data_IF_784618821142
#
_entry.id   IF_784618821142
#
_cell.length_a   1.000
_cell.length_b   1.000
_cell.length_c   1.000
_cell.angle_alpha   90.00
_cell.angle_beta   90.00
_cell.angle_gamma   90.00
#
_symmetry.space_group_name_H-M   'P 1'
#
loop_
_entity.id
_entity.type
_entity.pdbx_description
1 polymer ?
#
# COMPACT_ATOMS: atom_id res chain seq x y z
N UNK A 1 13.91 16.45 8.93
CA UNK A 1 13.11 15.77 8.51
C UNK A 1 13.41 15.09 6.92
N UNK A 2 12.72 13.32 7.03
CA UNK A 2 13.05 12.68 5.96
C UNK A 2 12.43 13.12 4.42
N UNK A 3 13.51 13.47 3.67
CA UNK A 3 13.18 13.57 2.17
C UNK A 3 12.30 12.76 1.48
N UNK A 4 11.27 12.09 1.26
CA UNK A 4 10.45 11.24 0.47
C UNK A 4 10.05 11.91 -1.63
N UNK A 5 10.38 11.01 -1.54
CA UNK A 5 10.36 10.40 -3.64
C UNK A 5 8.97 10.45 -3.73
N UNK A 6 8.61 10.93 -4.43
CA UNK A 6 6.91 10.73 -5.06
C UNK A 6 7.05 9.52 -5.60
N UNK A 7 6.23 8.29 -5.13
CA UNK A 7 5.82 7.24 -5.70
C UNK A 7 4.95 7.47 -6.91
N UNK A 8 5.26 6.49 -8.30
CA UNK A 8 4.12 6.31 -9.16
C UNK A 8 2.86 5.35 -9.18
N UNK A 9 1.67 5.94 -8.83
CA UNK A 9 0.69 5.52 -8.88
C UNK A 9 -0.44 4.67 -9.90
N UNK A 10 -0.70 3.76 -10.53
CA UNK A 10 -1.89 3.43 -11.24
C UNK A 10 -3.53 3.84 -10.41
N UNK A 11 -4.10 4.68 -11.00
CA UNK A 11 -5.17 4.39 -10.64
C UNK A 11 -6.57 4.65 -11.52
N UNK A 12 -7.25 4.10 -11.00
CA UNK A 12 -8.86 3.36 -12.12
C UNK A 12 -9.37 5.40 -11.61
N UNK A 13 -9.57 5.92 -13.31
CA UNK A 13 -9.67 6.84 -13.66
C UNK A 13 -11.05 7.75 -12.98
N UNK A 14 -11.72 6.57 -12.78
CA UNK A 14 -13.09 6.86 -12.07
C UNK A 14 -12.77 7.26 -10.55
N UNK A 15 -11.82 7.44 -10.02
CA UNK A 15 -11.58 8.06 -8.20
C UNK A 15 -10.74 9.27 -8.90
N UNK A 16 -11.27 10.52 -8.25
CA UNK A 16 -10.90 11.74 -8.58
C UNK A 16 -10.26 12.06 -9.88
N UNK A 17 -10.17 11.53 -11.07
CA UNK A 17 -9.20 11.56 -12.13
C UNK A 17 -10.61 11.83 -13.53
N UNK A 18 -11.68 11.34 -13.18
CA UNK A 18 -12.62 11.81 -14.23
C UNK A 18 -14.09 11.10 -14.22
N UNK A 19 -15.26 11.60 -14.94
CA UNK A 19 -16.59 10.70 -15.05
C UNK A 19 -16.43 10.13 -15.94
N UNK A 20 -15.59 8.85 -15.79
CA UNK A 20 -15.94 7.73 -16.65
C UNK A 20 -16.38 6.28 -16.48
N UNK A 21 -17.04 6.36 -15.08
CA UNK A 21 -18.23 5.29 -14.60
C UNK A 21 -19.26 5.12 -15.98
N UNK A 22 -19.76 3.76 -15.91
CA UNK A 22 -20.67 3.31 -16.96
C UNK A 22 -22.03 4.71 -16.86
N UNK A 23 -22.16 5.45 -15.53
CA UNK A 23 -23.28 6.10 -15.67
C UNK A 23 -23.04 7.48 -15.13
N UNK A 24 -21.62 7.91 -15.57
CA UNK A 24 -21.00 9.16 -15.95
C UNK A 24 -20.53 9.78 -14.34
N UNK A 25 -20.52 9.02 -13.52
CA UNK A 25 -20.27 9.93 -12.23
C UNK A 25 -18.69 9.46 -12.04
N UNK A 26 -17.96 10.36 -11.20
CA UNK A 26 -16.71 10.22 -10.55
C UNK A 26 -16.87 9.91 -8.92
N UNK A 27 -16.07 9.30 -8.32
CA UNK A 27 -15.89 8.78 -7.05
C UNK A 27 -14.88 9.47 -6.42
N UNK A 28 -15.40 9.82 -5.36
CA UNK A 28 -14.95 11.18 -4.27
C UNK A 28 -13.94 10.10 -3.47
N UNK A 29 -12.66 10.33 -3.46
CA UNK A 29 -11.87 9.86 -2.11
C UNK A 29 -11.15 10.54 -1.78
N UNK A 30 -10.88 10.87 0.42
CA UNK A 30 -10.02 11.73 0.46
C UNK A 30 -8.75 11.12 1.05
N UNK A 31 -8.53 9.81 0.21
CA UNK A 31 -7.04 9.19 0.26
C UNK A 31 -6.39 9.63 -0.72
N UNK A 32 -6.98 10.40 -2.18
CA UNK A 32 -7.12 10.74 -3.24
C UNK A 32 -6.26 12.18 -3.14
N UNK A 33 -7.23 12.89 -2.41
CA UNK A 33 -7.50 14.30 -2.30
C UNK A 33 -6.23 14.42 -1.41
N UNK A 34 -6.16 13.99 -0.67
CA UNK A 34 -4.67 14.14 0.59
C UNK A 34 -3.30 13.58 0.34
N UNK A 35 -3.84 12.71 -0.95
CA UNK A 35 -2.55 12.49 -1.50
C UNK A 35 -1.43 12.93 -2.72
N UNK A 36 -2.40 13.96 -3.43
CA UNK A 36 -1.85 14.34 -4.39
C UNK A 36 -1.06 15.08 -4.79
N UNK A 37 -0.44 15.64 -3.67
CA UNK A 37 0.86 16.23 -3.45
C UNK A 37 2.24 15.53 -3.04
N UNK A 38 1.91 14.16 -2.72
CA UNK A 38 2.81 13.42 -2.66
C UNK A 38 3.15 12.33 -3.50
N UNK A 39 2.14 11.70 -4.07
CA UNK A 39 2.18 10.88 -5.32
C UNK A 39 1.80 11.23 -6.29
N UNK A 40 3.03 10.68 -7.34
CA UNK A 40 1.98 10.70 -8.76
C UNK A 40 1.53 9.71 -9.66
N UNK A 41 0.04 10.18 -9.66
CA UNK A 41 -0.82 9.65 -10.47
C UNK A 41 -0.73 9.08 -12.25
N UNK A 42 -0.97 7.74 -12.57
CA UNK A 42 -0.93 7.21 -14.13
C UNK A 42 -2.61 6.97 -13.96
N UNK A 43 -3.51 7.91 -14.50
CA UNK A 43 -4.97 7.13 -14.49
C UNK A 43 -5.48 6.48 -15.40
N UNK A 44 -6.05 5.57 -15.64
CA UNK A 44 -6.80 4.50 -16.61
C UNK A 44 -8.36 4.30 -16.54
N UNK A 45 -9.33 4.52 -17.42
CA UNK A 45 -10.29 3.46 -17.05
C UNK A 45 -10.83 2.16 -18.71
N UNK A 46 -10.17 1.52 -18.26
CA UNK A 46 -9.86 0.35 -19.35
C UNK A 46 -11.27 0.12 -20.22
N UNK A 47 -12.20 0.23 -19.23
CA UNK A 47 -14.05 -0.15 -20.19
C UNK A 47 -13.62 1.36 -21.11
N UNK A 48 -13.73 2.88 -20.98
CA UNK A 48 -13.64 3.99 -22.30
C UNK A 48 -12.37 3.57 -23.03
N UNK A 49 -11.04 3.22 -22.51
CA UNK A 49 -10.39 3.03 -23.26
C UNK A 49 -10.48 1.40 -24.57
N UNK A 50 -11.18 0.89 -24.37
CA UNK A 50 -11.69 -0.29 -25.45
C UNK A 50 -12.92 0.33 -25.77
N UNK A 51 -13.23 1.35 -26.49
CA UNK A 51 -13.86 2.42 -26.87
C UNK A 51 -15.59 2.52 -26.21
N UNK A 52 -15.86 2.17 -24.96
CA UNK A 52 -17.24 2.54 -24.53
C UNK A 52 -17.69 3.74 -24.12
N UNK A 53 -18.62 3.98 -24.62
CA UNK A 53 -19.12 5.47 -24.18
C UNK A 53 -19.39 5.94 -22.80
N UNK A 54 -19.67 7.06 -22.51
CA UNK A 54 -19.59 7.49 -21.31
C UNK A 54 -21.21 8.25 -21.54
N UNK A 55 -22.34 8.10 -20.65
CA UNK A 55 -22.57 6.70 -19.94
C UNK A 55 -22.71 5.83 -21.35
N UNK A 56 -22.80 4.70 -20.36
CA UNK A 56 -22.89 3.07 -20.94
C UNK A 56 -23.34 2.39 -20.13
N UNK A 57 -24.27 1.28 -21.10
CA UNK A 57 -24.69 0.17 -19.87
C UNK A 57 -23.50 -0.60 -18.85
N UNK A 58 -23.82 -1.50 -18.17
CA UNK A 58 -23.18 -1.46 -16.64
C UNK A 58 -22.64 -3.22 -17.85
N UNK A 59 -21.15 -3.51 -17.13
CA UNK A 59 -20.91 -5.08 -17.37
C UNK A 59 -20.67 -5.87 -16.54
N UNK A 60 -20.65 -7.09 -16.73
CA UNK A 60 -20.48 -8.22 -15.85
C UNK A 60 -19.20 -9.01 -16.00
N UNK A 61 -18.90 -10.15 -15.53
CA UNK A 61 -17.99 -11.45 -15.77
C UNK A 61 -18.90 -12.43 -15.40
N UNK A 62 -19.49 -12.84 -16.93
CA UNK A 62 -19.77 -14.13 -17.00
C UNK A 62 -19.06 -15.46 -16.90
N UNK A 63 -19.15 -16.53 -16.28
CA UNK A 63 -18.53 -17.99 -16.53
C UNK A 63 -19.48 -19.09 -17.41
N UNK A 64 -19.04 -19.13 -18.43
CA UNK A 64 -19.73 -20.48 -19.46
C UNK A 64 -18.10 -20.93 -20.30
N UNK A 65 -18.61 -22.25 -20.89
CA UNK A 65 -17.69 -23.37 -21.38
C UNK A 65 -15.91 -23.02 -20.60
N UNK A 66 -16.42 -23.21 -19.39
CA UNK A 66 -15.05 -23.11 -18.14
C UNK A 66 -14.01 -21.65 -18.67
N UNK A 67 -14.57 -20.71 -19.24
CA UNK A 67 -14.12 -19.35 -19.11
C UNK A 67 -14.69 -18.47 -18.82
N UNK A 68 -13.91 -17.12 -18.41
CA UNK A 68 -14.52 -15.53 -17.84
C UNK A 68 -14.56 -15.08 -19.04
N UNK A 69 -15.89 -14.58 -19.49
CA UNK A 69 -16.30 -13.53 -20.43
C UNK A 69 -16.74 -12.04 -19.95
N UNK A 70 -15.99 -11.06 -20.52
CA UNK A 70 -16.30 -9.70 -20.23
C UNK A 70 -17.50 -9.42 -21.15
N UNK A 71 -18.97 -9.37 -20.46
CA UNK A 71 -20.37 -9.06 -21.44
C UNK A 71 -21.09 -7.80 -20.98
N UNK A 72 -21.33 -6.99 -21.80
CA UNK A 72 -22.32 -5.57 -21.73
C UNK A 72 -23.28 -6.00 -21.07
N UNK A 73 -24.22 -5.80 -20.07
CA UNK A 73 -25.72 -6.26 -19.57
C UNK A 73 -26.89 -6.38 -20.13
N UNK A 74 -27.26 -5.15 -21.27
CA UNK A 74 -28.27 -4.57 -21.99
C UNK A 74 -27.88 -5.56 -23.15
N UNK A 75 -26.98 -5.45 -23.82
CA UNK A 75 -26.46 -5.67 -25.17
C UNK A 75 -26.22 -7.25 -25.27
N UNK A 76 -25.47 -7.67 -24.18
CA UNK A 76 -25.03 -8.81 -24.88
C UNK A 76 -23.44 -8.83 -25.36
N UNK A 77 -23.26 -7.37 -26.23
CA UNK A 77 -21.48 -7.48 -26.65
C UNK A 77 -20.40 -8.40 -25.77
N UNK A 78 -20.14 -8.73 -26.29
CA UNK A 78 -18.54 -9.71 -25.93
C UNK A 78 -17.36 -8.80 -25.77
N UNK A 79 -16.99 -8.00 -24.97
CA UNK A 79 -15.65 -7.45 -24.97
C UNK A 79 -14.44 -7.76 -24.32
N UNK A 80 -14.31 -9.84 -24.34
CA UNK A 80 -13.21 -10.07 -23.35
C UNK A 80 -11.82 -10.04 -24.23
N UNK A 81 -11.96 -10.38 -25.44
CA UNK A 81 -10.90 -10.13 -26.32
C UNK A 81 -10.39 -8.13 -26.32
N UNK A 82 -11.03 -7.54 -26.28
CA UNK A 82 -10.95 -5.88 -26.24
C UNK A 82 -10.07 -5.83 -25.35
N UNK A 83 -10.93 -6.05 -23.89
CA UNK A 83 -10.49 -5.97 -22.85
C UNK A 83 -8.91 -6.38 -22.07
N UNK A 84 -8.54 -7.69 -22.95
CA UNK A 84 -7.30 -8.39 -22.10
C UNK A 84 -6.69 -7.77 -22.65
N UNK A 85 -6.46 -7.97 -24.56
CA UNK A 85 -5.48 -6.92 -25.21
C UNK A 85 -5.08 -5.71 -24.87
N UNK A 86 -6.02 -4.57 -24.90
CA UNK A 86 -6.12 -3.51 -24.28
C UNK A 86 -5.14 -3.37 -22.75
N UNK A 87 -5.43 -4.71 -22.04
CA UNK A 87 -4.84 -4.65 -20.37
C UNK A 87 -3.46 -4.73 -20.58
N UNK A 88 -3.18 -5.64 -21.45
CA UNK A 88 -1.50 -6.27 -22.14
C UNK A 88 -0.42 -5.14 -22.53
N UNK A 89 -1.67 -4.19 -23.68
CA UNK A 89 -0.55 -3.47 -24.01
C UNK A 89 0.00 -2.00 -23.21
N UNK A 90 -1.68 -1.73 -22.89
CA UNK A 90 -1.30 -0.47 -21.60
C UNK A 90 -0.20 -0.65 -20.68
N UNK A 91 -0.22 -1.95 -20.11
CA UNK A 91 0.77 -1.86 -18.93
C UNK A 91 1.95 -2.11 -19.41
N UNK A 92 2.56 -2.70 -20.61
CA UNK A 92 3.35 -2.99 -21.53
C UNK A 92 3.97 -1.69 -21.93
N UNK A 93 3.15 -0.53 -21.95
CA UNK A 93 2.75 1.36 -22.43
C UNK A 93 3.93 1.93 -21.45
N UNK A 94 3.27 1.40 -20.02
CA UNK A 94 3.64 2.46 -18.64
C UNK A 94 4.83 1.62 -18.17
N UNK A 95 6.10 2.37 -17.62
CA UNK A 95 7.45 2.06 -16.58
C UNK A 95 6.98 1.72 -15.70
N UNK A 96 7.31 0.95 -14.58
CA UNK A 96 7.86 1.09 -13.36
C UNK A 96 6.50 1.80 -12.57
N UNK A 97 5.34 1.46 -12.17
CA UNK A 97 4.71 1.90 -11.25
C UNK A 97 5.24 1.64 -9.91
N UNK A 98 4.91 1.91 -8.64
CA UNK A 98 5.20 1.40 -6.92
C UNK A 98 3.98 1.05 -6.64
N UNK A 99 2.63 1.73 -7.28
CA UNK A 99 1.38 1.11 -6.38
C UNK A 99 0.39 1.07 -7.70
N UNK A 100 -0.80 0.37 -6.92
CA UNK A 100 -1.88 0.42 -7.94
C UNK A 100 -3.62 0.66 -6.81
N UNK A 101 -4.47 1.86 -6.91
CA UNK A 101 -5.55 2.04 -6.30
C UNK A 101 -6.37 1.85 -7.28
N UNK A 102 -6.52 0.80 -7.35
CA UNK A 102 -8.06 0.28 -8.06
C UNK A 102 -9.52 0.22 -7.51
N UNK A 103 -10.62 0.39 -8.69
CA UNK A 103 -11.82 0.58 -8.61
C UNK A 103 -12.41 -0.84 -7.73
N UNK A 104 -12.93 -0.64 -6.56
CA UNK A 104 -13.64 -2.21 -5.58
C UNK A 104 -14.59 -2.03 -6.33
N UNK A 105 -14.89 -4.07 -6.39
CA UNK A 105 -15.78 -4.80 -7.05
C UNK A 105 -16.47 -4.31 -8.65
N UNK A 106 -15.33 -3.27 -9.53
CA UNK A 106 -15.31 -3.71 -11.03
C UNK A 106 -15.07 -4.76 -11.85
N UNK A 107 -15.95 -4.73 -12.62
CA UNK A 107 -15.69 -6.36 -13.64
C UNK A 107 -14.42 -5.81 -14.35
N UNK A 108 -14.12 -4.49 -14.70
CA UNK A 108 -12.28 -4.20 -15.13
C UNK A 108 -11.58 -4.40 -14.26
N UNK A 109 -11.83 -3.53 -12.65
CA UNK A 109 -10.30 -3.26 -11.97
C UNK A 109 -10.78 -3.49 -10.55
N UNK A 110 -11.89 -4.73 -10.47
CA UNK A 110 -11.45 -4.58 -8.67
C UNK A 110 -10.73 -6.14 -8.79
N UNK A 111 -10.09 -5.94 -7.55
CA UNK A 111 -8.64 -6.99 -7.28
C UNK A 111 -8.89 -8.44 -6.93
N UNK A 112 -10.19 -8.00 -6.02
CA UNK A 112 -10.28 -9.47 -5.48
C UNK A 112 -12.32 -9.28 -5.60
N UNK A 113 -12.98 -10.76 -5.08
CA UNK A 113 -14.43 -10.58 -4.72
C UNK A 113 -15.42 -10.03 -5.62
N UNK A 114 -14.81 -9.77 -7.11
CA UNK A 114 -15.74 -9.55 -8.07
C UNK A 114 -16.78 -10.18 -8.89
N UNK A 115 -18.12 -9.97 -8.82
CA UNK A 115 -18.86 -11.01 -8.75
C UNK A 115 -18.48 -11.63 -10.40
N UNK A 116 -19.48 -13.10 -10.33
CA UNK A 116 -19.36 -13.81 -11.45
C UNK A 116 -20.62 -14.00 -11.69
N UNK A 117 -21.27 -14.26 -12.83
CA UNK A 117 -22.51 -14.59 -13.01
C UNK A 117 -22.61 -15.69 -14.20
N UNK A 118 -23.65 -16.31 -14.07
CA UNK A 118 -24.43 -17.09 -15.51
C UNK A 118 -24.79 -16.73 -16.61
N UNK A 119 -24.23 -17.83 -17.83
CA UNK A 119 -24.72 -17.25 -19.09
C UNK A 119 -26.42 -16.51 -19.11
N UNK A 120 -27.59 -17.42 -18.07
CA UNK A 120 -28.76 -16.55 -17.69
C UNK A 120 -28.82 -15.60 -17.02
N UNK A 121 -27.60 -15.14 -16.21
CA UNK A 121 -27.60 -13.62 -15.65
C UNK A 121 -27.66 -14.00 -14.09
N UNK A 122 -28.04 -14.70 -13.73
CA UNK A 122 -27.58 -15.22 -11.94
C UNK A 122 -26.55 -15.35 -11.74
N UNK A 123 -26.15 -14.56 -10.46
CA UNK A 123 -25.40 -14.79 -9.88
C UNK A 123 -24.74 -16.16 -9.09
N UNK A 124 -23.13 -16.82 -9.04
CA UNK A 124 -22.80 -17.27 -8.68
C UNK A 124 -22.37 -17.34 -7.49
N UNK A 125 -21.94 -18.54 -6.94
CA UNK A 125 -20.94 -18.32 -5.48
C UNK A 125 -19.38 -18.30 -6.11
N UNK A 126 -18.58 -18.05 -7.41
CA UNK A 126 -17.93 -18.14 -7.49
C UNK A 126 -17.25 -16.41 -7.36
N UNK A 127 -16.29 -15.98 -7.12
CA UNK A 127 -15.73 -14.50 -7.03
C UNK A 127 -14.15 -14.72 -7.92
N UNK A 128 -14.02 -13.69 -8.65
CA UNK A 128 -12.72 -13.50 -9.30
C UNK A 128 -12.23 -11.99 -9.53
N UNK A 129 -11.10 -11.64 -9.99
CA UNK A 129 -10.73 -10.49 -10.37
C UNK A 129 -11.61 -9.92 -11.36
N UNK A 130 -11.06 -8.82 -11.63
CA UNK A 130 -11.67 -7.81 -12.66
C UNK A 130 -10.57 -8.54 -13.93
N UNK A 131 -10.91 -7.64 -15.20
CA UNK A 131 -9.88 -8.35 -16.39
C UNK A 131 -8.57 -7.66 -16.68
N UNK A 132 -8.55 -6.23 -16.04
CA UNK A 132 -7.42 -5.15 -16.16
C UNK A 132 -6.80 -5.42 -14.69
N UNK A 133 -7.32 -5.72 -13.57
CA UNK A 133 -7.15 -6.01 -12.71
C UNK A 133 -6.27 -7.15 -11.65
N UNK A 134 -6.73 -8.64 -12.94
CA UNK A 134 -6.00 -9.74 -13.18
C UNK A 134 -4.74 -9.49 -13.72
N UNK A 135 -4.85 -8.69 -14.50
CA UNK A 135 -3.07 -8.43 -15.43
C UNK A 135 -2.20 -7.52 -14.62
N UNK A 136 -2.42 -6.74 -13.96
CA UNK A 136 -2.16 -5.87 -12.97
C UNK A 136 -1.40 -6.48 -11.87
N UNK A 137 -2.65 -7.30 -11.08
CA UNK A 137 -1.84 -8.78 -10.51
C UNK A 137 -0.44 -9.58 -10.97
N UNK A 138 -1.16 -10.06 -11.97
CA UNK A 138 0.06 -11.18 -12.52
C UNK A 138 1.40 -10.52 -12.91
N UNK A 139 1.66 -8.78 -13.34
CA UNK A 139 2.42 -8.46 -13.91
C UNK A 139 3.55 -7.68 -12.57
N UNK A 140 2.75 -7.25 -11.70
CA UNK A 140 2.92 -6.31 -10.83
C UNK A 140 2.62 -6.70 -9.14
N UNK A 141 2.84 -8.34 -8.88
CA UNK A 141 2.71 -8.76 -7.17
C UNK A 141 3.52 -8.41 -6.49
N UNK A 142 4.79 -7.38 -6.97
CA UNK A 142 5.62 -7.19 -6.04
C UNK A 142 5.72 -5.72 -5.63
N UNK A 143 4.45 -4.96 -5.91
CA UNK A 143 3.97 -3.87 -5.91
C UNK A 143 2.77 -3.69 -4.67
N UNK A 144 3.01 -2.02 -4.10
CA UNK A 144 1.74 -1.89 -3.30
C UNK A 144 0.18 -1.74 -4.14
N UNK A 145 -0.28 -2.59 -3.77
CA UNK A 145 -1.89 -2.61 -4.70
C UNK A 145 -2.57 -2.80 -3.84
N UNK A 146 -4.02 -2.17 -3.62
CA UNK A 146 -4.90 -2.13 -2.94
C UNK A 146 -6.21 -1.22 -3.20
N UNK A 147 -7.54 -1.57 -3.13
CA UNK A 147 -9.09 -1.48 -3.40
C UNK A 147 -9.20 0.33 -2.89
N UNK A 148 -9.70 1.15 -3.44
CA UNK A 148 -9.94 2.45 -3.38
C UNK A 148 -11.24 2.26 -1.72
N UNK A 149 -12.06 1.48 -1.70
CA UNK A 149 -12.78 1.61 -0.51
C UNK A 149 -12.12 1.49 0.81
N UNK A 150 -10.91 0.27 0.73
CA UNK A 150 -10.55 -0.19 1.57
C UNK A 150 -9.73 0.89 2.26
N UNK A 151 -8.74 1.77 1.25
CA UNK A 151 -8.35 2.60 1.83
C UNK A 151 -8.88 3.85 2.96
N UNK A 152 -10.05 3.41 2.96
CA UNK A 152 -10.89 4.17 3.96
C UNK A 152 -10.40 3.78 5.23
N UNK A 153 -10.03 2.03 5.89
CA UNK A 153 -9.18 2.20 6.96
C UNK A 153 -8.10 2.07 6.97
N UNK A 154 -8.03 3.12 8.18
CA UNK A 154 -6.78 3.59 8.68
C UNK A 154 -5.87 2.39 8.76
N UNK A 155 -5.83 1.20 9.24
CA UNK A 155 -4.84 0.20 8.88
C UNK A 155 -4.41 -0.29 7.64
N UNK A 156 -5.07 -0.22 6.85
CA UNK A 156 -4.77 -0.73 5.60
C UNK A 156 -4.15 0.54 4.89
N UNK A 157 -4.75 1.03 4.85
CA UNK A 157 -4.30 2.81 4.37
C UNK A 157 -2.69 3.09 4.88
N UNK A 158 -2.54 2.72 6.37
CA UNK A 158 -1.01 2.96 7.08
C UNK A 158 0.08 2.25 6.31
N UNK A 159 -0.51 0.67 6.30
CA UNK A 159 0.13 -0.41 5.72
C UNK A 159 0.20 0.11 4.01
N UNK A 160 -0.72 0.53 2.94
CA UNK A 160 -0.60 0.96 1.73
C UNK A 160 0.57 1.92 1.62
N UNK A 161 0.93 2.80 2.47
CA UNK A 161 1.37 4.22 2.53
C UNK A 161 3.16 3.62 2.61
N UNK A 162 3.07 3.18 3.99
CA UNK A 162 4.16 2.19 4.49
C UNK A 162 5.06 1.39 3.28
N UNK A 163 4.12 0.24 2.54
CA UNK A 163 4.48 -0.97 1.57
C UNK A 163 4.99 0.45 0.34
N UNK A 164 4.32 1.29 -0.13
CA UNK A 164 4.43 2.12 -1.41
C UNK A 164 5.51 2.81 -0.63
N UNK A 165 6.02 3.74 -0.11
CA UNK A 165 7.30 4.15 0.40
C UNK A 165 8.51 3.66 -0.14
N UNK A 166 8.34 2.01 0.87
CA UNK A 166 9.40 1.58 1.20
C UNK A 166 9.95 1.13 0.15
N UNK A 167 9.15 0.33 -0.87
CA UNK A 167 9.21 0.23 -2.70
C UNK A 167 10.25 0.93 -3.11
N UNK A 168 9.72 1.87 -3.28
CA UNK A 168 9.56 3.21 -4.17
C UNK A 168 11.68 3.62 -3.12
N UNK A 169 11.39 3.57 -2.38
CA UNK A 169 13.33 3.80 -2.00
C UNK A 169 13.99 2.79 -2.10
N UNK A 170 13.34 1.15 -2.04
CA UNK A 170 14.20 0.29 -2.74
C UNK A 170 14.00 0.63 -3.90
N UNK A 171 13.42 0.52 -4.69
CA UNK A 171 13.87 1.24 -6.43
C UNK A 171 15.26 1.92 -6.36
N UNK A 172 15.45 3.05 -5.55
CA UNK A 172 16.47 4.29 -5.87
C UNK A 172 17.78 3.50 -5.41
N UNK A 173 17.75 1.99 -4.38
CA UNK A 173 18.79 1.47 -3.95
C UNK A 173 19.36 0.23 -5.16
N UNK A 174 17.97 -0.27 -5.88
CA UNK A 174 18.39 -1.13 -6.60
C UNK A 174 19.08 -0.67 -8.15
N UNK A 175 18.72 0.97 -8.38
CA UNK A 175 18.98 1.90 -9.40
C UNK A 175 20.56 2.10 -9.13
N UNK A 176 21.21 2.35 -7.81
CA UNK A 176 22.07 2.75 -7.54
C UNK A 176 23.51 2.01 -7.52
N UNK A 177 22.89 0.67 -7.90
CA UNK A 177 23.81 -0.31 -7.90
C UNK A 177 25.10 -0.87 -6.65
N UNK A 178 24.57 -0.23 -6.02
CA UNK A 178 25.24 0.24 -4.38
C UNK A 178 25.24 -1.10 -3.36
N UNK A 179 26.22 -1.34 -3.00
CA UNK A 179 25.91 -2.14 -1.62
C UNK A 179 26.05 -1.64 -0.50
N UNK A 180 26.33 -0.48 -0.14
CA UNK A 180 26.56 0.60 0.72
C UNK A 180 24.95 1.17 0.95
N UNK A 181 24.55 1.45 -0.50
CA UNK A 181 22.92 2.23 -0.20
C UNK A 181 22.17 1.35 0.52
N UNK A 182 22.18 -0.17 0.12
CA UNK A 182 21.72 -1.52 0.44
C UNK A 182 21.98 -1.57 1.99
N UNK A 183 22.95 -1.13 2.46
CA UNK A 183 23.71 -1.66 3.64
C UNK A 183 22.89 -0.66 4.54
N UNK A 184 22.69 0.53 4.13
CA UNK A 184 22.22 1.71 4.60
C UNK A 184 20.57 2.06 4.90
N UNK A 185 20.43 1.24 3.49
CA UNK A 185 18.44 0.81 3.37
C UNK A 185 18.01 -0.02 4.83
N UNK A 186 18.73 -1.28 4.75
CA UNK A 186 18.30 -1.62 5.63
C UNK A 186 19.16 -1.73 6.89
N UNK A 187 19.51 -0.82 7.32
CA UNK A 187 19.90 -0.14 8.64
C UNK A 187 18.83 0.79 8.77
N UNK A 188 18.73 1.50 7.96
CA UNK A 188 17.64 2.39 8.72
C UNK A 188 15.91 1.60 8.44
N UNK A 189 16.26 0.67 8.09
CA UNK A 189 14.68 0.26 7.80
C UNK A 189 14.69 -1.00 8.80
N UNK A 190 15.52 -1.08 9.67
CA UNK A 190 15.55 -2.14 10.96
C UNK A 190 14.27 -2.71 11.71
N UNK A 191 13.98 -1.55 12.55
CA UNK A 191 12.74 -1.64 13.48
C UNK A 191 11.62 -1.49 12.36
N UNK A 192 10.97 -1.09 11.40
CA UNK A 192 10.11 -0.88 10.52
C UNK A 192 9.87 -2.82 10.09
N UNK A 193 11.35 -2.99 9.54
CA UNK A 193 11.33 -5.12 9.04
C UNK A 193 11.06 -5.59 10.49
N UNK A 194 11.48 -5.53 11.52
CA UNK A 194 11.23 -6.16 12.87
C UNK A 194 9.66 -6.08 13.06
N UNK A 195 8.88 -4.54 13.14
CA UNK A 195 7.71 -5.07 13.51
C UNK A 195 6.69 -5.26 12.36
N UNK A 196 7.07 -5.59 11.10
CA UNK A 196 6.62 -6.51 9.95
C UNK A 196 6.80 -7.96 10.28
N UNK A 197 8.24 -8.59 10.25
CA UNK A 197 8.20 -9.72 10.09
C UNK A 197 9.84 -10.11 10.51
N UNK A 198 9.64 -10.57 11.98
CA UNK A 198 11.37 -11.03 12.24
C UNK A 198 12.26 -11.97 11.53
N UNK A 199 11.41 -12.51 11.18
CA UNK A 199 11.59 -13.79 10.03
C UNK A 199 12.50 -13.55 8.93
N UNK A 200 11.94 -12.52 8.38
CA UNK A 200 12.19 -11.95 6.93
C UNK A 200 13.46 -10.98 7.43
N UNK A 201 13.51 -10.21 8.37
CA UNK A 201 14.07 -9.41 8.42
C UNK A 201 15.43 -9.64 9.06
N UNK A 202 15.89 -11.24 9.57
CA UNK A 202 17.11 -11.77 9.96
C UNK A 202 17.72 -12.10 8.66
N UNK A 203 16.89 -12.80 7.68
CA UNK A 203 16.99 -13.26 6.06
C UNK A 203 17.44 -12.43 5.88
N UNK A 204 16.96 -11.18 5.64
CA UNK A 204 17.21 -9.87 4.84
C UNK A 204 18.87 -9.40 5.54
N UNK A 205 18.65 -9.56 6.78
CA UNK A 205 20.26 -8.87 7.29
C UNK A 205 21.34 -10.04 6.74
N UNK A 206 20.85 -11.22 6.81
CA UNK A 206 22.60 -11.70 6.42
C UNK A 206 22.35 -12.02 5.16
N UNK A 207 21.19 -11.45 4.13
CA UNK A 207 21.93 -11.21 2.68
C UNK A 207 22.63 -10.20 2.21
N UNK A 208 22.41 -8.90 3.53
CA UNK A 208 23.17 -8.15 3.17
C UNK A 208 24.73 -7.99 4.03
N UNK A 209 24.66 -9.17 5.01
CA UNK A 209 26.58 -9.16 5.86
C UNK A 209 26.91 -10.04 4.60
N UNK A 210 26.21 -11.21 4.17
CA UNK A 210 27.22 -11.92 3.16
C UNK A 210 27.39 -11.13 1.60
N UNK A 211 27.85 -9.82 1.58
CA UNK A 211 28.35 -9.01 0.47
C UNK A 211 28.89 -9.72 -0.69
N UNK A 212 29.75 -10.68 -0.40
CA UNK A 212 31.15 -11.27 -1.34
C UNK A 212 30.58 -11.64 -2.41
N UNK A 213 29.05 -11.13 -2.68
CA UNK A 213 28.07 -11.95 -4.16
C UNK A 213 28.08 -10.77 -5.20
N UNK A 214 28.10 -11.19 -6.37
CA UNK A 214 27.68 -10.05 -7.33
C UNK A 214 26.50 -8.73 -6.64
N UNK A 215 26.09 -8.00 -7.12
CA UNK A 215 25.10 -7.28 -6.55
C UNK A 215 23.58 -7.23 -7.41
N UNK A 216 23.43 -7.92 -8.38
CA UNK A 216 22.11 -8.23 -9.09
C UNK A 216 21.91 -9.33 -8.51
N UNK A 217 22.86 -10.39 -7.93
CA UNK A 217 22.38 -11.21 -7.25
C UNK A 217 21.72 -11.51 -5.86
N UNK A 218 22.25 -10.52 -5.16
CA UNK A 218 21.98 -9.89 -4.26
C UNK A 218 20.56 -9.24 -3.93
N UNK A 219 20.68 -8.19 -4.51
CA UNK A 219 19.52 -7.07 -4.84
C UNK A 219 18.23 -8.64 -4.99
N UNK A 220 18.32 -8.75 -5.91
CA UNK A 220 16.95 -9.93 -6.54
C UNK A 220 16.34 -10.71 -5.55
N UNK A 221 17.40 -10.94 -4.57
CA UNK A 221 17.49 -12.08 -3.43
C UNK A 221 16.65 -11.31 -2.26
N UNK A 222 17.16 -10.38 -2.34
CA UNK A 222 16.77 -9.36 -0.81
C UNK A 222 15.06 -8.63 -1.69
N UNK A 223 14.68 -8.54 -2.80
CA UNK A 223 13.51 -8.20 -3.27
C UNK A 223 12.76 -9.13 -2.88
N UNK A 224 13.27 -10.09 -3.38
CA UNK A 224 12.19 -11.53 -2.77
C UNK A 224 11.48 -11.67 -1.45
N UNK A 225 12.48 -11.42 -0.40
CA UNK A 225 12.28 -11.43 1.11
C UNK A 225 11.76 -10.23 1.47
N UNK A 226 11.57 -9.08 0.89
CA UNK A 226 11.24 -7.54 1.22
C UNK A 226 9.41 -7.77 0.91
N UNK A 227 9.10 -8.28 -0.48
CA UNK A 227 7.65 -8.88 -0.46
C UNK A 227 7.47 -9.16 0.41
N UNK A 228 7.82 -10.34 0.71
CA UNK A 228 7.56 -11.27 1.79
C UNK A 228 7.35 -10.86 3.24
N UNK A 229 7.91 -10.19 3.83
CA UNK A 229 7.99 -9.12 4.57
C UNK A 229 6.68 -8.43 4.87
N UNK A 230 6.44 -7.50 3.74
CA UNK A 230 5.37 -6.51 3.30
C UNK A 230 4.20 -7.36 2.90
N UNK A 231 4.02 -8.16 3.10
CA UNK A 231 3.07 -8.88 2.60
C UNK A 231 1.39 -9.31 3.44
N UNK A 232 1.68 -8.56 4.64
CA UNK A 232 1.11 -8.22 5.52
C UNK A 232 1.28 -7.08 6.32
N UNK A 233 0.53 -6.00 7.04
CA UNK A 233 0.21 -5.60 8.06
C UNK A 233 0.70 -5.70 9.35
N UNK A 234 1.69 -5.13 9.81
CA UNK A 234 2.25 -5.37 11.65
C UNK A 234 1.80 -5.88 12.44
N UNK A 235 1.64 -6.63 13.06
CA UNK A 235 0.84 -7.26 14.24
C UNK A 235 0.77 -5.94 15.49
N UNK A 236 -0.34 -6.05 16.72
CA UNK A 236 -0.07 -5.16 17.80
C UNK A 236 1.54 -5.44 18.64
N UNK A 237 1.26 -7.28 18.98
CA UNK A 237 2.75 -7.59 19.53
C UNK A 237 3.83 -7.26 18.74
N UNK A 238 4.09 -7.10 17.65
CA UNK A 238 4.85 -7.17 17.27
C UNK A 238 5.74 -5.48 16.96
N UNK A 239 4.92 -4.57 17.05
CA UNK A 239 4.71 -3.49 17.30
C UNK A 239 5.64 -3.07 18.72
N UNK A 240 4.81 -3.65 20.13
CA UNK A 240 4.85 -3.54 20.84
C UNK A 240 6.41 -4.20 21.38
N UNK A 241 6.59 -5.26 20.65
CA UNK A 241 7.80 -5.68 20.86
C UNK A 241 8.97 -4.69 20.04
N UNK A 242 9.00 -3.90 18.96
CA UNK A 242 9.59 -3.17 18.58
C UNK A 242 10.09 -1.85 19.71
N UNK A 243 8.98 -0.95 20.27
CA UNK A 243 8.50 -0.57 21.04
C UNK A 243 9.82 -0.53 22.35
N UNK A 244 9.07 -1.72 22.84
CA UNK A 244 10.27 -2.10 23.97
C UNK A 244 11.68 -2.04 23.38
N UNK A 245 12.27 -2.16 22.26
CA UNK A 245 13.37 -2.66 22.05
C UNK A 245 14.14 -1.48 21.67
N UNK A 246 13.54 -0.73 20.78
CA UNK A 246 13.56 0.88 21.14
C UNK A 246 13.62 1.85 22.32
N UNK A 247 12.49 1.55 23.06
CA UNK A 247 12.71 2.25 24.60
C UNK A 247 14.09 1.74 25.50
N UNK A 248 14.54 0.98 25.04
CA UNK A 248 15.76 0.22 25.96
C UNK A 248 17.33 1.11 25.36
N UNK A 249 17.10 1.84 24.54
CA UNK A 249 17.83 2.87 24.17
C UNK A 249 17.98 3.85 25.06
N UNK A 250 16.83 4.21 25.92
CA UNK A 250 16.20 5.74 25.89
C UNK A 250 15.97 5.54 27.70
N UNK A 251 15.88 4.46 28.44
CA UNK A 251 15.28 3.72 29.61
C UNK A 251 15.97 4.64 30.52
N UNK A 252 17.30 4.35 30.47
CA UNK A 252 18.00 5.13 31.61
C UNK A 252 18.22 6.85 31.89
N UNK A 253 17.84 7.28 30.59
CA UNK A 253 17.66 9.01 30.51
C UNK A 253 16.37 9.19 30.87
N UNK A 254 14.99 8.65 31.54
CA UNK A 254 14.10 9.49 31.90
C UNK A 254 13.68 8.71 33.20
N UNK A 255 12.84 9.70 33.73
CA UNK A 255 12.32 9.32 34.72
C UNK A 255 11.53 8.36 34.86
N UNK A 256 10.83 8.10 36.56
CA UNK A 256 10.41 6.87 36.79
C UNK A 256 8.39 7.45 36.11
N UNK A 257 7.92 8.27 36.25
CA UNK A 257 6.99 8.94 35.92
C UNK A 257 6.64 8.84 34.57
N UNK A 258 8.22 9.04 33.82
CA UNK A 258 8.11 9.46 31.99
C UNK A 258 8.35 7.78 31.65
N UNK A 259 8.58 6.64 32.57
CA UNK A 259 8.73 5.05 32.06
C UNK A 259 7.22 4.83 32.15
N UNK A 260 6.78 5.00 33.33
CA UNK A 260 5.22 4.36 33.65
C UNK A 260 4.45 5.21 32.51
N UNK A 261 4.12 6.08 32.09
CA UNK A 261 3.33 6.24 31.31
C UNK A 261 3.75 6.08 29.59
N UNK A 262 4.79 5.51 29.15
CA UNK A 262 5.03 4.90 28.82
C UNK A 262 4.27 3.44 27.93
N UNK A 263 4.86 2.38 28.92
CA UNK A 263 4.36 1.53 29.61
C UNK A 263 2.82 1.23 29.41
N UNK A 264 2.49 2.85 30.08
CA UNK A 264 0.49 2.35 30.21
C UNK A 264 0.37 2.98 28.38
N UNK A 265 1.11 3.66 27.71
CA UNK A 265 0.28 3.76 26.56
C UNK A 265 0.79 2.67 25.38
N UNK A 266 1.71 1.40 25.92
CA UNK A 266 1.82 0.51 24.96
C UNK A 266 0.44 -0.58 25.84
N UNK A 267 0.16 -0.54 26.97
CA UNK A 267 -0.98 -1.13 27.36
C UNK A 267 -2.08 -1.12 26.84
N UNK A 268 -2.26 0.52 26.54
CA UNK A 268 -3.89 1.23 26.42
C UNK A 268 -3.60 0.85 24.13
N UNK A 269 -2.34 0.93 23.70
CA UNK A 269 -2.17 0.35 22.93
C UNK A 269 -3.29 -1.35 22.21
N UNK A 270 -2.17 -2.17 23.07
CA UNK A 270 -2.47 -3.71 23.13
C UNK A 270 -3.99 -3.98 23.33
N UNK A 271 -4.41 -3.40 24.03
CA UNK A 271 -6.27 -3.23 24.53
C UNK A 271 -6.90 -2.34 23.77
N UNK A 272 -6.10 -1.80 22.27
CA UNK A 272 -6.82 -0.99 21.28
C UNK A 272 -7.89 0.42 21.63
N UNK A 273 -7.28 0.52 22.67
CA UNK A 273 -8.20 2.05 23.53
C UNK A 273 -7.07 3.05 22.99
N UNK A 274 -6.08 3.03 22.54
CA UNK A 274 -5.04 3.98 21.80
C UNK A 274 -4.38 3.73 20.85
N UNK A 275 -4.32 4.17 19.71
CA UNK A 275 -3.39 4.04 18.38
C UNK A 275 -1.88 4.03 18.57
N UNK A 276 -1.29 3.18 17.57
CA UNK A 276 0.32 3.09 17.48
C UNK A 276 1.07 4.16 17.48
N UNK A 277 0.04 5.59 17.10
CA UNK A 277 0.96 6.92 16.89
C UNK A 277 1.40 7.44 18.20
N UNK A 278 0.50 7.10 19.40
CA UNK A 278 0.84 7.46 20.82
C UNK A 278 2.37 7.37 21.03
N UNK A 279 2.92 5.94 21.47
CA UNK A 279 3.69 5.16 21.77
C UNK A 279 4.48 5.54 21.29
N UNK A 280 4.71 6.14 19.84
CA UNK A 280 5.43 6.51 19.41
C UNK A 280 5.86 7.42 18.93
N UNK A 281 5.75 8.81 19.14
CA UNK A 281 5.28 10.26 19.76
C UNK A 281 6.11 9.97 20.63
N UNK A 282 5.81 9.26 21.88
CA UNK A 282 6.36 9.33 23.14
C UNK A 282 8.29 8.97 22.96
N UNK A 283 8.15 8.13 22.21
CA UNK A 283 9.59 7.86 21.84
C UNK A 283 10.24 8.34 20.79
N UNK A 284 9.41 9.02 19.76
CA UNK A 284 10.20 10.02 19.04
C UNK A 284 10.87 11.50 20.02
N UNK A 285 10.22 11.84 20.93
CA UNK A 285 10.65 12.96 21.63
C UNK A 285 11.11 12.79 22.42
N UNK A 286 11.61 11.66 23.04
CA UNK A 286 12.82 11.49 23.68
C UNK A 286 14.21 10.99 22.72
N UNK A 287 14.00 10.29 21.55
CA UNK A 287 15.22 10.37 20.99
C UNK A 287 15.30 11.70 20.29
N UNK A 288 14.70 12.83 20.08
CA UNK A 288 14.82 13.94 19.41
C UNK A 288 15.59 14.80 20.75
N UNK A 289 15.03 14.67 22.08
CA UNK A 289 15.78 15.21 23.20
C UNK A 289 17.39 14.51 23.83
N UNK A 290 17.00 13.21 23.39
CA UNK A 290 18.67 12.73 23.80
C UNK A 290 19.65 12.57 22.73
N UNK A 291 19.64 13.01 21.74
CA UNK A 291 19.81 13.11 20.50
C UNK A 291 20.49 11.66 20.14
N UNK A 292 19.82 10.72 20.19
CA UNK A 292 20.25 8.90 19.73
C UNK A 292 20.06 9.21 18.11
N UNK A 293 21.18 8.89 17.64
CA UNK A 293 21.33 9.34 16.12
C UNK A 293 20.92 8.06 15.44
N UNK A 294 21.27 7.07 16.26
CA UNK A 294 21.09 5.49 15.33
C UNK A 294 19.32 5.77 15.09
N UNK A 295 18.32 6.04 16.25
CA UNK A 295 17.44 5.94 16.33
C UNK A 295 16.59 6.81 15.57
N UNK A 296 17.37 8.24 15.14
CA UNK A 296 16.64 9.33 14.01
C UNK A 296 16.65 8.49 13.06
N UNK A 297 17.49 7.95 12.72
CA UNK A 297 17.07 7.42 10.91
C UNK A 297 16.44 6.67 10.87
N UNK A 298 15.85 5.94 11.65
CA UNK A 298 14.68 4.80 11.67
C UNK A 298 13.42 4.79 11.15
N UNK A 299 12.86 4.68 9.38
CA UNK A 299 11.90 4.84 8.72
C UNK A 299 10.36 4.44 9.56
N UNK A 300 10.73 3.90 11.08
CA UNK A 300 9.66 3.08 11.34
C UNK A 300 9.13 4.38 12.29
N UNK A 301 9.63 5.53 12.91
CA UNK A 301 9.23 6.37 13.18
C UNK A 301 8.42 7.38 12.06
N UNK A 302 8.80 7.36 10.89
CA UNK A 302 8.03 8.23 9.63
C UNK A 302 8.13 7.38 8.33
N UNK A 303 7.68 6.35 8.17
CA UNK A 303 7.21 5.44 7.55
C UNK A 303 7.28 6.00 5.62
N UNK A 304 6.43 7.10 5.48
CA UNK A 304 5.93 7.76 4.72
C UNK A 304 5.37 9.06 5.63
N UNK A 305 5.48 10.49 4.52
CA UNK A 305 5.22 11.83 5.05
C UNK A 305 3.77 11.53 6.52
N UNK A 306 4.44 12.55 7.35
CA UNK A 306 3.61 12.81 8.19
C UNK A 306 2.02 13.38 7.90
N UNK A 307 1.91 14.23 6.72
CA UNK A 307 0.63 14.82 6.63
C UNK A 307 -0.21 13.41 5.82
N UNK A 308 0.49 12.58 5.74
CA UNK A 308 -0.79 11.35 5.09
C UNK A 308 -1.11 10.81 6.53
N UNK A 309 -0.37 10.69 7.39
CA UNK A 309 -0.99 10.23 8.58
C UNK A 309 -2.47 10.92 8.98
N UNK A 310 -3.45 10.67 8.78
CA UNK A 310 -4.88 10.79 9.10
C UNK A 310 -4.89 10.71 10.61
N UNK A 311 -4.89 12.13 11.58
CA UNK A 311 -5.45 12.36 12.68
C UNK A 311 -6.98 13.18 12.21
N UNK A 312 -7.19 13.00 11.20
CA UNK A 312 -8.47 13.87 11.11
C UNK A 312 -9.73 13.90 11.50
N UNK A 313 -10.23 12.12 11.24
CA UNK A 313 -11.76 11.90 12.54
C UNK A 313 -11.80 12.68 13.39
N UNK A 314 -10.55 13.15 14.45
CA UNK A 314 -10.69 13.84 15.81
C UNK A 314 -10.92 14.64 15.93
N UNK A 315 -10.35 15.67 14.96
CA UNK A 315 -10.74 17.58 14.82
C UNK A 315 -11.43 17.86 13.92
N UNK A 316 -11.84 16.97 12.61
CA UNK A 316 -12.96 17.46 11.38
C UNK A 316 -14.26 18.11 11.86
N UNK A 317 -14.92 18.01 12.65
CA UNK A 317 -16.45 18.63 12.69
C UNK A 317 -16.36 18.97 14.48
N UNK A 318 -15.73 20.18 14.66
CA UNK A 318 -16.47 21.57 15.71
C UNK A 318 -17.92 21.23 15.55
N UNK A 319 -18.59 20.47 16.73
CA UNK A 319 -19.86 20.39 16.67
C UNK A 319 -20.61 21.84 17.07
N UNK A 320 -20.19 22.54 17.61
CA UNK A 320 -20.18 23.50 18.54
C UNK A 320 -20.45 24.77 17.63
N UNK A 321 -19.71 24.93 16.01
CA UNK A 321 -20.43 25.90 14.95
C UNK A 321 -21.33 25.47 14.52
N UNK A 322 -22.59 25.80 14.56
CA UNK A 322 -24.09 25.30 13.43
C UNK A 322 -23.64 26.36 12.39
#
# INVERSE_FOLDING_TARGET
MRNFKKPDVLISKCIEHGRCRYDGQMISSDFVKNTKKYINYVSVCPEVEIGLSIPRNSLKIVFENEKFEFIQNITNNNYTSKITQFSSDFLDSIENIDGAVLKHKSPSCGIKNVKVYTAKGNPTNQKTEGFFAKEVLYRYSDIAIEEESRLRNKRIKDHFLTKLYTIKDFKEVKESESIKNLIEFHTNNKFLFMAYNQKQKDILGNIVGNHNKNFDKIIKLYEKHLQLLLKRPSAIGSNINVLMHIFGYISNKISKDEKSLFIDSLQRYHDELDCLCVPIILLKSWVIRFNVDYLKKQTYFEPFPQELADNSEMFKRDYWND
#
